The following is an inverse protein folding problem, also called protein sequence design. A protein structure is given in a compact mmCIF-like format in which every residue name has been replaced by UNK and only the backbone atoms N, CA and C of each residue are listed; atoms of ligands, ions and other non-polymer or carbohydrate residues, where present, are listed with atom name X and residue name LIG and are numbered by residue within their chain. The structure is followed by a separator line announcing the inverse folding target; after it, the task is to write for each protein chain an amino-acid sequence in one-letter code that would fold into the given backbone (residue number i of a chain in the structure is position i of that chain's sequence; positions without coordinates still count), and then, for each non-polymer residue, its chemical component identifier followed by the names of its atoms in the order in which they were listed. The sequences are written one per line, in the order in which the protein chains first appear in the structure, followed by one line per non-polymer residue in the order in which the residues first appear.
data_IF_910057734117
#
_entry.id   IF_910057734117
#
_cell.length_a   1.000
_cell.length_b   1.000
_cell.length_c   1.000
_cell.angle_alpha   90.00
_cell.angle_beta   90.00
_cell.angle_gamma   90.00
#
_symmetry.space_group_name_H-M   'P 1'
#
loop_
_entity.id
_entity.type
_entity.pdbx_description
1 polymer ?
#
# COMPACT_ATOMS: atom_id res chain seq x y z
N UNK A 1 -23.21 13.04 -31.14
CA UNK A 1 -22.55 11.72 -30.72
C UNK A 1 -21.09 11.96 -30.16
N UNK A 2 -20.49 12.43 -31.48
CA UNK A 2 -19.08 11.86 -31.28
C UNK A 2 -18.21 12.91 -30.24
N UNK A 3 -19.02 14.23 -29.77
CA UNK A 3 -18.56 15.25 -29.10
C UNK A 3 -18.70 14.34 -27.64
N UNK A 4 -19.97 13.43 -26.95
CA UNK A 4 -20.32 13.31 -26.01
C UNK A 4 -18.91 11.44 -25.76
N UNK A 5 -18.87 11.34 -26.76
CA UNK A 5 -17.88 9.79 -27.14
C UNK A 5 -16.34 10.48 -26.30
N UNK A 6 -15.72 11.92 -26.79
CA UNK A 6 -15.08 12.63 -26.74
C UNK A 6 -14.49 12.87 -24.83
N UNK A 7 -15.76 13.85 -24.59
CA UNK A 7 -16.35 14.03 -23.22
C UNK A 7 -15.78 12.59 -22.16
N UNK A 8 -16.74 11.75 -22.27
CA UNK A 8 -16.48 10.81 -21.81
C UNK A 8 -14.85 9.77 -21.54
N UNK A 9 -14.07 9.30 -22.78
CA UNK A 9 -12.85 9.76 -22.88
C UNK A 9 -12.15 10.08 -22.20
N UNK A 10 -11.89 11.55 -21.89
CA UNK A 10 -11.18 12.86 -21.33
C UNK A 10 -11.58 12.23 -19.93
N UNK A 11 -13.01 12.14 -19.11
CA UNK A 11 -13.53 12.09 -17.90
C UNK A 11 -12.90 10.24 -17.61
N UNK A 12 -13.12 9.34 -18.32
CA UNK A 12 -12.08 8.43 -17.89
C UNK A 12 -10.81 8.39 -17.96
N UNK A 13 -10.19 9.17 -18.61
CA UNK A 13 -8.56 9.27 -18.45
C UNK A 13 -8.38 9.98 -17.29
N UNK A 14 -9.04 11.08 -17.10
CA UNK A 14 -8.84 11.62 -15.89
C UNK A 14 -8.69 11.18 -14.50
N UNK A 15 -10.02 10.30 -14.18
CA UNK A 15 -9.87 9.69 -13.43
C UNK A 15 -9.11 8.50 -13.67
N UNK A 16 -8.70 7.69 -13.84
CA UNK A 16 -7.45 6.65 -13.57
C UNK A 16 -6.36 7.03 -13.65
N UNK A 17 -5.69 8.75 -14.29
CA UNK A 17 -4.58 9.24 -13.64
C UNK A 17 -4.81 10.03 -12.11
N UNK A 18 -5.79 10.30 -11.56
CA UNK A 18 -6.01 10.36 -9.94
C UNK A 18 -5.25 9.51 -9.20
N UNK A 19 -5.76 8.77 -9.69
CA UNK A 19 -5.05 6.99 -8.55
C UNK A 19 -4.41 7.06 -8.12
N UNK A 20 -3.72 8.13 -7.04
CA UNK A 20 -2.04 7.88 -6.89
C UNK A 20 -2.10 7.47 -5.33
N UNK A 21 -1.07 6.48 -5.28
CA UNK A 21 -1.08 5.53 -3.85
C UNK A 21 -0.85 6.99 -2.87
N UNK A 22 -1.11 7.25 -1.41
CA UNK A 22 -0.60 7.72 -0.11
C UNK A 22 0.53 7.57 0.20
N UNK A 23 1.28 6.10 0.03
CA UNK A 23 2.38 5.74 -0.12
C UNK A 23 2.62 4.74 -1.19
N UNK A 24 4.33 4.33 -1.52
CA UNK A 24 4.34 3.53 -1.36
C UNK A 24 5.70 2.91 -1.47
N UNK A 25 6.24 1.26 -0.84
CA UNK A 25 7.09 1.14 -0.15
C UNK A 25 7.58 -0.30 -1.82
N UNK A 26 8.73 -0.20 -1.76
CA UNK A 26 9.48 -1.22 -2.70
C UNK A 26 10.32 -1.98 -1.44
N UNK A 27 10.14 -3.25 -1.38
CA UNK A 27 10.82 -4.10 -0.75
C UNK A 27 12.24 -5.17 -1.77
N UNK A 28 13.57 -5.48 -1.73
CA UNK A 28 14.12 -6.11 -1.92
C UNK A 28 15.13 -6.78 -1.57
N UNK A 29 14.82 -8.13 -1.36
CA UNK A 29 15.87 -9.16 -0.46
C UNK A 29 15.50 -9.01 1.13
N UNK A 30 14.92 -8.61 1.68
CA UNK A 30 14.23 -8.40 2.56
C UNK A 30 14.43 -6.72 3.19
N UNK A 31 15.12 -5.70 2.63
CA UNK A 31 15.10 -4.61 2.79
C UNK A 31 14.46 -3.51 2.28
N UNK A 32 13.95 -2.26 2.68
CA UNK A 32 13.33 -0.63 1.88
C UNK A 32 13.86 -0.49 1.08
N UNK A 33 13.90 -0.51 0.17
CA UNK A 33 15.02 -0.05 -1.33
C UNK A 33 14.54 1.28 -1.06
N UNK A 34 12.81 1.69 -1.36
CA UNK A 34 12.68 3.42 -1.52
C UNK A 34 11.13 3.35 -0.91
N UNK A 35 10.91 4.29 -0.21
CA UNK A 35 9.82 4.72 0.37
C UNK A 35 9.39 5.94 -0.07
N UNK A 36 7.84 6.13 -0.96
CA UNK A 36 7.47 7.49 -1.23
C UNK A 36 6.09 7.37 -0.96
N UNK A 37 5.73 8.51 -0.81
CA UNK A 37 4.53 9.24 0.06
C UNK A 37 4.59 9.98 1.38
N UNK A 38 3.43 10.30 2.49
CA UNK A 38 3.48 10.11 3.80
C UNK A 38 3.72 8.93 4.36
N UNK A 39 4.77 8.69 4.87
CA UNK A 39 4.93 7.26 5.97
C UNK A 39 5.34 7.83 7.16
N UNK A 40 4.73 7.53 8.03
CA UNK A 40 4.89 7.28 9.40
C UNK A 40 6.19 6.38 9.90
N UNK A 41 6.87 7.28 10.27
CA UNK A 41 8.12 6.48 11.04
C UNK A 41 8.32 4.93 11.81
N UNK A 42 7.31 4.86 13.02
CA UNK A 42 6.69 4.23 13.18
C UNK A 42 6.58 2.80 12.55
N UNK A 43 5.51 3.40 11.48
CA UNK A 43 5.37 2.37 10.66
C UNK A 43 6.00 1.63 9.61
N UNK A 44 7.00 2.76 9.11
CA UNK A 44 8.13 1.97 8.22
C UNK A 44 9.41 1.28 9.07
N UNK A 45 9.54 1.25 10.42
CA UNK A 45 10.77 0.48 10.94
C UNK A 45 9.52 -0.54 11.61
N UNK A 46 8.60 -0.84 11.71
CA UNK A 46 7.82 -2.21 11.91
C UNK A 46 7.35 -2.90 10.53
N UNK A 47 7.65 -2.51 9.13
CA UNK A 47 7.96 -2.93 7.90
C UNK A 47 9.56 -3.22 7.67
N UNK A 48 10.41 -2.31 7.97
CA UNK A 48 11.88 -2.97 8.03
C UNK A 48 11.54 -4.03 9.31
N UNK A 49 11.44 -4.33 10.14
CA UNK A 49 11.51 -5.23 10.99
C UNK A 49 11.01 -6.81 10.66
N UNK A 50 9.86 -6.28 9.49
CA UNK A 50 9.40 -7.20 9.06
C UNK A 50 9.62 -7.89 8.09
N UNK A 51 10.45 -7.27 6.97
CA UNK A 51 11.05 -7.36 5.99
C UNK A 51 12.35 -8.08 6.07
N UNK A 52 13.30 -7.91 7.28
CA UNK A 52 14.26 -8.77 7.98
C UNK A 52 13.95 -9.95 8.65
N UNK A 53 12.56 -9.83 9.25
CA UNK A 53 12.49 -11.58 9.87
C UNK A 53 11.85 -12.55 8.40
N UNK A 54 11.43 -12.35 7.46
CA UNK A 54 10.96 -12.24 6.02
C UNK A 54 11.44 -12.02 5.22
N UNK A 55 12.58 -12.69 4.50
CA UNK A 55 12.74 -11.63 3.06
C UNK A 55 12.33 -12.24 2.28
N UNK A 56 11.77 -10.70 1.38
CA UNK A 56 10.92 -11.00 0.15
C UNK A 56 11.26 -9.32 -0.73
N UNK A 57 11.02 -10.17 -1.67
CA UNK A 57 10.77 -8.97 -3.25
C UNK A 57 9.41 -8.74 -3.37
N UNK A 58 9.36 -7.13 -3.66
CA UNK A 58 8.10 -6.76 -3.73
C UNK A 58 7.21 -5.66 -3.79
N UNK A 59 6.50 -4.99 -3.90
CA UNK A 59 5.78 -3.83 -3.60
C UNK A 59 4.24 -3.72 -3.23
N UNK A 60 4.51 -2.74 -2.33
CA UNK A 60 3.31 -2.45 -1.15
C UNK A 60 2.47 -1.11 -1.65
N UNK A 61 1.78 -0.71 -2.31
CA UNK A 61 0.73 0.66 -2.38
C UNK A 61 -0.38 0.46 -1.37
N UNK A 62 0.17 1.59 -0.50
CA UNK A 62 -1.24 2.17 0.41
C UNK A 62 -1.93 2.85 0.11
N UNK A 63 -3.42 2.81 -0.21
CA UNK A 63 -4.58 4.08 -0.47
C UNK A 63 -5.13 4.35 0.83
N UNK A 64 -5.48 5.61 0.84
CA UNK A 64 -6.29 5.87 2.52
C UNK A 64 -7.59 6.36 1.84
N UNK A 65 -8.60 5.37 2.36
CA UNK A 65 -10.01 5.39 2.48
C UNK A 65 -10.62 6.28 3.19
N UNK A 66 -12.12 6.73 3.38
CA UNK A 66 -12.62 7.33 4.37
C UNK A 66 -12.55 7.03 6.20
N UNK A 67 -12.08 5.78 5.87
CA UNK A 67 -12.38 5.05 7.48
C UNK A 67 -11.04 4.10 7.71
N UNK A 68 -10.55 3.86 6.57
CA UNK A 68 -9.66 2.48 6.44
C UNK A 68 -8.43 3.10 5.25
N UNK A 69 -7.38 2.02 5.92
CA UNK A 69 -6.17 2.03 4.97
C UNK A 69 -6.14 0.69 4.20
N UNK A 70 -6.17 0.77 2.44
CA UNK A 70 -6.42 -0.40 2.08
C UNK A 70 -4.47 -0.63 1.01
N UNK A 71 -4.71 -1.63 0.89
CA UNK A 71 -3.36 -1.87 0.50
C UNK A 71 -3.40 -3.07 -0.85
N UNK A 72 -2.64 -2.47 -1.63
CA UNK A 72 -2.05 -3.84 -2.83
C UNK A 72 -0.97 -3.79 -2.71
N UNK A 73 -0.44 -5.44 -2.98
CA UNK A 73 0.31 -6.33 -2.72
C UNK A 73 1.26 -6.63 -4.40
N UNK A 74 2.09 -6.33 -4.40
CA UNK A 74 2.66 -7.30 -5.92
C UNK A 74 2.48 -9.01 -5.58
N UNK A 75 2.26 -9.84 -6.95
CA UNK A 75 2.09 -10.78 -6.72
C UNK A 75 3.23 -11.85 -5.79
N UNK A 76 4.56 -11.26 -6.18
CA UNK A 76 5.67 -11.57 -5.29
C UNK A 76 5.70 -11.71 -3.72
N UNK A 77 4.46 -11.37 -3.22
CA UNK A 77 5.15 -10.96 -1.66
C UNK A 77 3.99 -12.25 -1.38
N UNK A 78 4.79 -13.05 -0.65
CA UNK A 78 4.05 -14.11 0.05
C UNK A 78 2.81 -14.26 0.97
N UNK A 79 1.73 -14.88 0.87
CA UNK A 79 0.59 -14.57 1.44
C UNK A 79 0.59 -13.87 3.05
N UNK A 80 1.58 -15.10 3.54
CA UNK A 80 1.92 -15.01 5.27
C UNK A 80 2.13 -13.68 5.43
N UNK A 81 3.06 -12.87 4.73
CA UNK A 81 4.14 -11.46 4.94
C UNK A 81 2.87 -10.54 4.40
N UNK A 82 1.62 -10.38 3.62
CA UNK A 82 0.88 -9.72 2.98
C UNK A 82 -0.19 -9.42 4.73
N UNK A 83 -0.31 -10.60 4.99
CA UNK A 83 -1.45 -10.53 6.53
C UNK A 83 -0.27 -9.83 7.42
N UNK A 84 0.67 -9.95 7.66
CA UNK A 84 1.21 -9.53 8.77
C UNK A 84 1.42 -7.75 8.18
N UNK A 85 1.79 -7.36 7.35
CA UNK A 85 2.00 -6.20 6.73
C UNK A 85 0.99 -5.26 6.81
N UNK A 86 -0.30 -6.35 6.64
CA UNK A 86 -1.58 -5.37 6.89
C UNK A 86 -2.05 -4.89 8.20
N UNK A 87 -1.38 -6.02 9.24
CA UNK A 87 -1.39 -6.12 10.39
C UNK A 87 -0.72 -4.49 11.18
N UNK A 88 0.65 -4.15 10.34
CA UNK A 88 1.26 -3.42 10.95
C UNK A 88 0.71 -2.29 10.95
N UNK A 89 -0.42 -1.62 9.56
CA UNK A 89 -1.14 -0.54 9.13
C UNK A 89 -1.14 0.34 10.45
N UNK A 90 -1.12 1.82 10.42
CA UNK A 90 -1.69 2.49 11.45
C UNK A 90 -3.23 2.25 11.37
N UNK A 91 -3.49 2.31 12.45
CA UNK A 91 -5.65 2.39 12.65
C UNK A 91 -6.06 0.59 12.24
N UNK A 92 -5.32 -0.25 11.63
CA UNK A 92 -5.29 -1.43 11.55
C UNK A 92 -6.17 -1.83 12.85
N UNK A 93 -7.03 -1.98 12.87
CA UNK A 93 -7.93 -2.71 14.40
C UNK A 93 -6.62 -4.18 14.66
N UNK A 94 -5.80 -3.40 15.46
CA UNK A 94 -4.94 -4.82 16.44
C UNK A 94 -6.15 -5.26 17.46
N UNK A 95 -6.35 -6.84 16.98
CA UNK A 95 -6.84 -7.12 18.37
C UNK A 95 -6.28 -6.58 19.98
N UNK A 96 -6.70 -5.65 19.66
CA UNK A 96 -6.07 -5.29 21.24
C UNK A 96 -6.65 -6.04 22.03
N UNK A 97 -6.47 -7.28 22.94
CA UNK A 97 -6.82 -8.07 23.85
C UNK A 97 -7.15 -7.08 24.83
N UNK A 98 -8.36 -6.87 25.47
CA UNK A 98 -8.49 -5.96 26.53
C UNK A 98 -8.49 -7.09 27.29
N UNK A 99 -7.46 -6.50 28.24
CA UNK A 99 -7.14 -7.34 29.33
C UNK A 99 -8.13 -6.95 30.68
#
# INVERSE_FOLDING_TARGET
MLYVILIAAALIFAIVLYDKPQMKLTFKEGEICSHAGQVDKSFLHRCKDIARKNPFNGTMKVYKSKEQYRVKFSKSVPNKTRHILRSALPGAKSHTHKR
#
